data_IF_904546297270
#
_entry.id   IF_904546297270
#
_cell.length_a   1.000
_cell.length_b   1.000
_cell.length_c   1.000
_cell.angle_alpha   90.00
_cell.angle_beta   90.00
_cell.angle_gamma   90.00
#
_symmetry.space_group_name_H-M   'P 1'
#
loop_
_entity.id
_entity.type
_entity.pdbx_description
1 polymer ?
#
# COMPACT_ATOMS: atom_id res chain seq x y z
N UNK A 1 8.88 -10.72 -20.19
CA UNK A 1 7.33 -11.10 -19.91
C UNK A 1 7.62 -12.34 -19.16
N UNK A 2 8.68 -13.65 -19.84
CA UNK A 2 8.50 -14.77 -18.67
C UNK A 2 9.29 -14.94 -17.71
N UNK A 3 10.73 -13.95 -17.81
CA UNK A 3 11.17 -13.62 -16.54
C UNK A 3 10.15 -12.80 -15.29
N UNK A 4 9.26 -12.11 -15.75
CA UNK A 4 8.55 -11.41 -15.28
C UNK A 4 7.34 -12.22 -14.57
N UNK A 5 6.87 -13.43 -15.22
CA UNK A 5 5.62 -14.11 -14.91
C UNK A 5 6.60 -14.83 -13.83
N UNK A 6 7.77 -15.53 -14.13
CA UNK A 6 8.47 -16.58 -13.38
C UNK A 6 8.72 -15.45 -11.72
N UNK A 7 9.01 -14.04 -12.05
CA UNK A 7 9.30 -13.45 -10.92
C UNK A 7 7.40 -13.02 -9.91
N UNK A 8 6.43 -12.92 -10.78
CA UNK A 8 5.20 -12.89 -9.84
C UNK A 8 4.96 -14.07 -9.29
N UNK A 9 5.05 -15.38 -10.10
CA UNK A 9 4.63 -16.33 -9.28
C UNK A 9 5.82 -16.84 -8.36
N UNK A 10 6.74 -16.69 -8.24
CA UNK A 10 8.23 -16.91 -7.15
C UNK A 10 7.67 -16.45 -6.30
N UNK A 11 7.20 -14.79 -5.68
CA UNK A 11 6.28 -14.17 -4.90
C UNK A 11 5.49 -14.74 -4.13
N UNK A 12 4.23 -15.02 -5.29
CA UNK A 12 3.30 -15.61 -4.41
C UNK A 12 3.28 -16.76 -4.16
N UNK A 13 4.16 -18.00 -4.31
CA UNK A 13 4.69 -19.20 -3.61
C UNK A 13 5.44 -18.91 -2.30
N UNK A 14 6.26 -17.63 -2.26
CA UNK A 14 7.00 -17.47 -1.06
C UNK A 14 5.77 -17.05 -0.05
N UNK A 15 4.87 -16.43 -0.37
CA UNK A 15 3.59 -15.62 0.34
C UNK A 15 2.90 -16.98 0.88
N UNK A 16 2.81 -17.93 0.85
CA UNK A 16 2.18 -19.31 0.46
C UNK A 16 1.61 -19.25 2.33
N UNK A 17 2.69 -19.41 3.25
CA UNK A 17 2.55 -19.45 4.59
C UNK A 17 2.01 -18.09 5.30
N UNK A 18 2.01 -17.21 4.97
CA UNK A 18 2.01 -15.68 5.11
C UNK A 18 0.31 -15.76 4.75
N UNK A 19 -0.12 -15.38 3.94
CA UNK A 19 -1.45 -15.60 3.52
C UNK A 19 -2.28 -17.05 4.40
N UNK A 20 -1.95 -18.47 4.79
CA UNK A 20 -2.32 -18.92 5.47
C UNK A 20 -2.76 -18.19 7.20
N UNK A 21 -1.80 -17.78 7.49
CA UNK A 21 -1.63 -17.38 8.78
C UNK A 21 -2.58 -15.84 8.69
N UNK A 22 -2.56 -15.58 7.83
CA UNK A 22 -3.43 -14.11 7.52
C UNK A 22 -4.93 -14.82 7.76
N UNK A 23 -5.33 -15.87 7.02
CA UNK A 23 -6.77 -16.52 7.23
C UNK A 23 -7.06 -16.61 8.54
N UNK A 24 -5.73 -17.61 9.17
CA UNK A 24 -6.45 -18.37 10.54
C UNK A 24 -6.33 -17.17 11.71
N UNK A 25 -5.70 -16.09 11.62
CA UNK A 25 -5.68 -14.76 12.23
C UNK A 25 -7.06 -13.92 12.02
N UNK A 26 -7.64 -13.84 10.78
CA UNK A 26 -8.81 -13.28 10.68
C UNK A 26 -9.45 -13.93 11.14
N UNK A 27 -9.99 -15.42 10.74
CA UNK A 27 -10.96 -16.29 11.71
C UNK A 27 -10.66 -16.32 13.36
N UNK A 28 -9.94 -16.05 13.82
CA UNK A 28 -9.12 -16.14 15.29
C UNK A 28 -10.40 -14.46 15.73
N UNK A 29 -10.53 -13.47 15.19
CA UNK A 29 -11.12 -12.69 15.47
C UNK A 29 -12.73 -12.87 15.74
N UNK A 30 -12.44 -13.62 15.85
CA UNK A 30 -14.42 -14.28 15.81
C UNK A 30 -13.90 -14.54 17.61
N UNK A 31 -12.96 -15.27 18.30
CA UNK A 31 -13.11 -15.20 19.53
C UNK A 31 -12.55 -14.30 20.38
N UNK A 32 -11.32 -13.60 19.56
CA UNK A 32 -10.57 -12.05 20.92
C UNK A 32 -11.37 -10.39 19.39
N UNK A 33 -11.85 -9.88 19.52
CA UNK A 33 -11.99 -8.81 18.89
C UNK A 33 -10.98 -7.76 18.74
N UNK A 34 -9.94 -8.45 18.22
CA UNK A 34 -8.82 -7.10 18.35
C UNK A 34 -8.69 -7.65 16.34
N UNK A 35 -8.75 -6.75 15.71
CA UNK A 35 -8.96 -6.68 14.08
C UNK A 35 -6.99 -6.48 13.61
N UNK A 36 -6.88 -6.95 12.25
CA UNK A 36 -5.48 -6.74 11.92
C UNK A 36 -4.99 -5.64 11.18
N UNK A 37 -7.12 -5.31 10.79
CA UNK A 37 -6.90 -4.39 9.46
C UNK A 37 -7.15 -2.95 10.19
N UNK A 38 -6.43 -2.35 9.96
CA UNK A 38 -6.53 -0.48 10.09
C UNK A 38 -7.59 -0.47 9.83
N UNK A 39 -8.35 0.34 11.30
CA UNK A 39 -9.78 1.05 10.81
C UNK A 39 -10.97 0.27 10.50
N UNK A 40 -11.17 -1.22 10.87
CA UNK A 40 -12.06 -1.85 10.60
C UNK A 40 -13.63 -1.93 11.69
N UNK A 41 -14.19 -2.23 10.59
CA UNK A 41 -15.84 -2.47 11.45
C UNK A 41 -16.40 -3.49 11.36
N UNK A 42 -17.10 -4.18 12.22
CA UNK A 42 -17.73 -5.22 11.95
C UNK A 42 -18.11 -6.39 10.55
N UNK A 43 -19.05 -5.13 9.70
CA UNK A 43 -19.47 -5.26 8.82
C UNK A 43 -18.44 -5.57 7.84
N UNK A 44 -17.25 -5.26 8.02
CA UNK A 44 -16.40 -5.61 6.83
C UNK A 44 -15.70 -7.03 6.43
N UNK A 45 -15.62 -7.66 7.92
CA UNK A 45 -15.43 -9.36 8.35
C UNK A 45 -15.47 -10.32 6.85
N UNK A 46 -16.46 -10.34 6.74
CA UNK A 46 -17.15 -11.08 5.57
C UNK A 46 -16.51 -10.73 4.02
N UNK A 47 -16.43 -9.56 3.61
CA UNK A 47 -16.07 -9.21 2.96
C UNK A 47 -14.45 -9.21 2.69
N UNK A 48 -13.68 -8.68 3.78
CA UNK A 48 -12.04 -9.32 4.14
C UNK A 48 -11.64 -10.93 3.97
N UNK A 49 -12.76 -12.02 4.56
CA UNK A 49 -12.43 -13.34 4.57
C UNK A 49 -12.29 -13.58 2.71
N UNK A 50 -13.71 -13.12 1.75
CA UNK A 50 -13.49 -13.55 0.41
C UNK A 50 -12.31 -12.99 -0.06
N UNK A 51 -11.11 -12.07 0.31
CA UNK A 51 -10.59 -11.76 0.12
C UNK A 51 -8.88 -12.56 0.60
N UNK A 52 -9.19 -13.09 1.71
CA UNK A 52 -8.23 -13.82 2.41
C UNK A 52 -8.62 -15.35 1.44
N UNK A 53 -9.75 -15.65 0.98
CA UNK A 53 -9.81 -17.02 0.47
C UNK A 53 -9.19 -16.78 -1.23
N UNK A 54 -9.61 -15.38 -2.14
CA UNK A 54 -9.02 -15.15 -2.99
C UNK A 54 -7.20 -15.26 -3.02
N UNK A 55 -6.62 -14.89 -1.98
CA UNK A 55 -5.42 -14.94 -2.27
C UNK A 55 -4.80 -16.16 -1.83
N UNK A 56 -5.56 -17.29 -1.44
CA UNK A 56 -5.40 -18.67 -1.12
C UNK A 56 -5.55 -19.34 -2.40
N UNK A 57 -5.96 -19.29 -3.09
CA UNK A 57 -6.14 -19.83 -4.51
C UNK A 57 -5.57 -18.80 -5.80
N UNK A 58 -4.40 -18.19 -5.11
CA UNK A 58 -3.60 -17.47 -6.08
C UNK A 58 -4.28 -16.31 -7.18
N UNK A 59 -5.22 -16.01 -6.98
CA UNK A 59 -6.06 -15.01 -7.10
C UNK A 59 -5.31 -13.88 -7.89
N UNK A 60 -4.48 -13.14 -6.88
CA UNK A 60 -3.57 -12.09 -7.08
C UNK A 60 -2.72 -12.37 -8.55
N UNK A 61 -1.76 -13.06 -8.51
CA UNK A 61 -0.97 -13.95 -9.54
C UNK A 61 -1.37 -14.04 -10.47
N UNK A 62 -2.56 -14.38 -10.93
CA UNK A 62 -3.55 -15.06 -12.27
C UNK A 62 -3.71 -13.68 -12.67
N UNK A 63 -4.05 -12.88 -11.81
CA UNK A 63 -5.05 -11.52 -12.24
C UNK A 63 -3.25 -11.04 -12.89
N UNK A 64 -2.79 -10.61 -12.12
CA UNK A 64 -0.98 -9.78 -12.52
C UNK A 64 -0.55 -10.47 -13.78
N UNK A 65 -0.96 -11.66 -13.98
CA UNK A 65 -0.32 -12.41 -14.84
C UNK A 65 -1.06 -12.29 -16.78
N UNK A 66 -2.48 -12.51 -16.22
CA UNK A 66 -3.17 -11.74 -17.33
C UNK A 66 -2.97 -10.26 -18.13
N UNK A 67 -2.72 -9.77 -16.78
CA UNK A 67 -2.78 -8.16 -17.19
C UNK A 67 -1.04 -7.77 -17.73
N UNK A 68 0.08 -8.62 -17.71
CA UNK A 68 0.85 -8.63 -17.90
C UNK A 68 1.05 -9.48 -19.59
N UNK A 69 0.07 -9.95 -19.84
CA UNK A 69 0.05 -10.80 -21.17
C UNK A 69 -0.49 -9.71 -21.87
N UNK A 70 -2.11 -8.92 -21.69
CA UNK A 70 -2.36 -8.12 -22.05
C UNK A 70 -1.57 -6.73 -22.60
N UNK A 71 -1.04 -6.66 -21.62
CA UNK A 71 -0.01 -5.46 -21.61
C UNK A 71 1.59 -5.74 -21.62
N UNK A 72 2.12 -6.24 -22.30
CA UNK A 72 3.70 -6.23 -22.28
C UNK A 72 4.61 -5.03 -21.96
N UNK A 73 4.22 -3.75 -21.94
CA UNK A 73 4.63 -2.75 -21.60
C UNK A 73 5.13 -2.69 -19.99
N UNK A 74 4.55 -3.32 -19.33
CA UNK A 74 4.67 -3.04 -18.04
C UNK A 74 6.13 -3.95 -18.01
N UNK A 75 6.67 -3.06 -17.11
CA UNK A 75 8.26 -3.66 -16.80
C UNK A 75 8.53 -3.55 -15.35
N UNK A 76 9.56 -3.92 -14.90
CA UNK A 76 9.85 -3.98 -13.86
C UNK A 76 10.08 -2.36 -12.76
N UNK A 77 10.39 -2.46 -11.47
CA UNK A 77 10.75 -0.82 -11.35
C UNK A 77 12.90 -0.73 -12.11
N UNK A 78 12.89 0.29 -12.17
CA UNK A 78 14.07 0.92 -12.52
C UNK A 78 15.19 0.99 -11.35
N UNK A 79 16.53 0.70 -11.60
CA UNK A 79 17.41 0.94 -10.24
C UNK A 79 17.39 1.90 -9.53
N UNK A 80 16.88 3.66 -9.98
CA UNK A 80 16.29 4.31 -9.55
C UNK A 80 15.08 4.23 -8.00
N UNK A 81 13.95 3.69 -9.22
CA UNK A 81 13.20 3.17 -8.25
C UNK A 81 13.47 2.21 -7.04
N UNK A 82 14.02 1.23 -7.46
CA UNK A 82 14.62 0.57 -6.29
C UNK A 82 15.81 1.01 -5.37
N UNK A 83 16.38 2.28 -5.75
CA UNK A 83 16.95 2.73 -4.49
C UNK A 83 16.16 3.52 -3.93
N UNK A 84 14.84 4.31 -4.06
CA UNK A 84 13.80 4.98 -3.25
C UNK A 84 12.89 3.95 -2.37
N UNK A 85 12.73 2.76 -3.04
CA UNK A 85 12.17 1.54 -2.48
C UNK A 85 13.06 1.17 -1.18
N UNK A 86 14.38 1.10 -1.34
CA UNK A 86 15.36 0.42 -0.73
C UNK A 86 15.72 1.47 0.81
N UNK A 87 15.69 2.56 0.12
CA UNK A 87 15.33 4.41 1.18
C UNK A 87 14.51 4.24 2.39
N UNK A 88 12.93 4.16 1.50
CA UNK A 88 11.97 4.55 2.09
C UNK A 88 10.89 3.60 2.94
N UNK A 89 11.84 2.79 2.27
CA UNK A 89 10.58 1.00 2.79
C UNK A 89 11.57 -0.08 3.01
N UNK A 90 12.81 0.09 2.71
CA UNK A 90 13.92 -0.77 3.46
C UNK A 90 13.45 -2.32 2.66
N UNK A 91 13.36 -3.20 3.68
CA UNK A 91 12.71 -4.66 3.42
C UNK A 91 11.70 -4.77 3.82
N UNK A 92 10.29 -3.60 3.30
CA UNK A 92 9.14 -3.96 4.10
C UNK A 92 8.77 -4.51 2.76
N UNK A 93 9.30 -4.20 1.92
CA UNK A 93 8.79 -4.29 0.43
C UNK A 93 9.81 -4.79 -0.46
N UNK A 94 9.26 -6.53 -1.02
CA UNK A 94 10.08 -7.13 -2.43
C UNK A 94 10.31 -6.22 -3.15
N UNK A 95 11.06 -5.52 -3.46
CA UNK A 95 11.08 -4.86 -5.22
C UNK A 95 11.38 -5.35 -6.30
N UNK A 96 11.99 -6.51 -6.17
CA UNK A 96 11.61 -7.82 -7.70
C UNK A 96 10.35 -7.43 -7.84
N UNK A 97 9.31 -7.93 -6.98
CA UNK A 97 8.11 -8.07 -7.16
C UNK A 97 7.15 -7.16 -7.73
N UNK A 98 7.71 -5.67 -7.73
CA UNK A 98 7.03 -4.40 -7.98
C UNK A 98 7.30 -4.43 -9.48
N UNK A 99 6.12 -4.17 -9.93
CA UNK A 99 6.03 -3.82 -11.47
C UNK A 99 5.16 -2.38 -12.12
N UNK A 100 5.66 -1.69 -12.76
CA UNK A 100 5.41 -0.35 -13.02
C UNK A 100 4.34 -0.42 -14.48
N UNK A 101 3.08 -0.25 -14.41
CA UNK A 101 2.47 0.25 -15.83
C UNK A 101 2.11 2.02 -16.07
N UNK A 102 3.47 2.46 -16.53
CA UNK A 102 3.64 3.75 -17.36
C UNK A 102 2.69 4.49 -18.61
N UNK A 103 1.65 2.89 -18.71
CA UNK A 103 0.99 3.38 -20.19
C UNK A 103 -0.39 2.90 -19.62
N UNK A 104 -0.68 3.40 -18.67
CA UNK A 104 -2.41 2.82 -18.23
C UNK A 104 -3.28 3.87 -18.88
N UNK A 105 -4.40 2.82 -19.22
CA UNK A 105 -5.01 3.26 -20.64
C UNK A 105 -5.82 4.47 -20.50
N UNK A 106 -6.09 4.74 -22.01
CA UNK A 106 -7.19 5.99 -21.68
C UNK A 106 -8.36 5.83 -20.77
N UNK A 107 -8.85 4.39 -20.65
CA UNK A 107 -9.76 4.04 -19.05
C UNK A 107 -9.26 4.90 -17.73
N UNK A 108 -8.23 4.77 -17.29
CA UNK A 108 -7.77 5.39 -16.20
C UNK A 108 -7.99 6.76 -15.86
N UNK A 109 -7.93 7.29 -17.60
CA UNK A 109 -8.05 9.40 -17.72
C UNK A 109 -8.94 9.31 -16.64
N UNK A 110 -10.25 8.52 -16.79
CA UNK A 110 -11.54 9.51 -15.80
C UNK A 110 -11.53 9.22 -14.29
N UNK A 111 -10.75 8.57 -13.58
CA UNK A 111 -11.08 8.29 -12.58
C UNK A 111 -9.67 8.53 -11.26
N UNK A 112 -8.85 8.47 -12.12
CA UNK A 112 -7.38 8.46 -10.99
C UNK A 112 -6.08 9.07 -11.84
N UNK A 113 -5.20 9.84 -11.06
CA UNK A 113 -4.13 9.99 -11.73
C UNK A 113 -2.75 8.89 -11.51
N UNK A 114 -2.78 8.40 -10.54
CA UNK A 114 -1.94 6.83 -10.06
C UNK A 114 -3.01 6.17 -9.62
N UNK A 115 -2.59 4.57 -9.25
CA UNK A 115 -3.25 3.50 -8.49
C UNK A 115 -2.22 2.67 -9.01
N UNK A 116 -2.86 1.74 -7.58
CA UNK A 116 -1.91 0.17 -7.38
C UNK A 116 -2.74 -1.24 -7.59
N UNK A 117 -3.02 -1.80 -8.27
CA UNK A 117 -3.39 -3.25 -8.57
C UNK A 117 -2.26 -4.13 -8.05
N UNK A 118 -2.40 -4.58 -6.77
CA UNK A 118 -1.30 -5.78 -6.68
C UNK A 118 0.03 -5.34 -5.97
N UNK A 119 0.65 -5.84 -7.10
CA UNK A 119 1.89 -5.44 -7.02
C UNK A 119 2.20 -4.53 -8.23
N UNK A 120 1.23 -3.94 -9.02
CA UNK A 120 1.32 -3.29 -10.40
C UNK A 120 0.90 -1.78 -10.18
N UNK A 121 2.01 -0.96 -9.87
CA UNK A 121 1.45 0.62 -9.93
C UNK A 121 1.13 0.90 -11.23
N UNK A 122 0.02 1.45 -11.70
CA UNK A 122 -0.87 2.48 -13.02
C UNK A 122 -0.28 3.58 -12.71
N UNK A 123 0.17 4.59 -13.77
CA UNK A 123 0.14 5.90 -14.16
C UNK A 123 0.28 5.79 -15.45
N UNK A 124 -0.48 7.82 -15.86
CA UNK A 124 -0.20 7.95 -16.71
C UNK A 124 1.13 7.89 -18.02
N UNK A 125 1.59 8.57 -17.53
CA UNK A 125 2.85 8.95 -18.46
C UNK A 125 3.97 9.47 -17.40
N UNK A 126 3.76 9.99 -16.55
CA UNK A 126 5.11 10.60 -15.50
C UNK A 126 4.16 10.74 -14.25
N UNK A 127 5.10 10.49 -13.27
CA UNK A 127 4.57 10.17 -11.84
C UNK A 127 5.67 10.82 -11.22
N UNK A 128 4.99 11.94 -10.18
CA UNK A 128 6.20 13.00 -9.18
C UNK A 128 6.19 11.60 -8.11
N UNK A 129 7.92 11.72 -7.55
CA UNK A 129 8.51 10.98 -6.68
C UNK A 129 7.65 10.55 -5.14
N UNK A 130 7.02 12.30 -5.00
CA UNK A 130 5.95 12.00 -3.68
C UNK A 130 5.02 11.08 -4.01
N UNK A 131 4.14 11.13 -5.30
CA UNK A 131 3.19 10.04 -5.63
C UNK A 131 3.32 8.58 -5.86
N UNK A 132 4.49 8.63 -6.28
CA UNK A 132 5.16 7.45 -6.31
C UNK A 132 5.73 6.65 -4.82
N UNK A 133 6.23 7.14 -3.98
CA UNK A 133 6.16 6.55 -2.57
C UNK A 133 4.54 6.67 -1.98
N UNK A 134 3.88 7.12 -2.59
CA UNK A 134 2.04 7.54 -1.65
C UNK A 134 1.94 5.81 -2.58
N UNK A 135 2.15 5.33 -3.80
CA UNK A 135 1.51 4.08 -4.71
C UNK A 135 2.23 3.11 -3.79
N UNK A 136 3.96 3.07 -3.45
CA UNK A 136 4.56 2.31 -2.69
C UNK A 136 3.83 1.86 -1.50
N UNK A 137 3.05 2.94 -0.55
CA UNK A 137 3.20 2.22 0.70
C UNK A 137 1.41 1.82 0.14
N UNK A 138 0.89 2.04 -0.65
CA UNK A 138 -0.06 0.95 -1.05
C UNK A 138 0.34 -0.85 -1.63
N UNK A 139 1.42 -0.52 -2.38
CA UNK A 139 2.32 -1.86 -2.68
C UNK A 139 2.80 -2.71 -0.93
N UNK A 140 2.97 -2.27 0.00
CA UNK A 140 3.25 -2.30 1.10
C UNK A 140 1.94 -2.99 1.43
N UNK A 141 0.94 -2.62 1.41
CA UNK A 141 -0.75 -2.58 2.35
C UNK A 141 -0.65 -3.87 1.36
N UNK A 142 -1.11 -4.12 0.29
CA UNK A 142 -1.16 -5.48 -0.41
C UNK A 142 0.31 -6.84 0.11
N UNK A 143 1.54 -6.20 0.29
CA UNK A 143 2.32 -7.02 0.74
C UNK A 143 2.29 -7.96 1.98
N UNK A 144 1.84 -6.85 2.68
CA UNK A 144 1.47 -6.62 4.64
C UNK A 144 0.20 -7.69 4.58
N UNK A 145 -0.54 -6.95 4.03
CA UNK A 145 -2.66 -7.50 4.49
C UNK A 145 -2.94 -7.91 3.37
N UNK A 146 -2.25 -8.72 2.11
CA UNK A 146 -2.61 -9.24 1.03
C UNK A 146 -3.82 -8.33 0.16
N UNK A 147 -5.17 -9.07 -0.73
CA UNK A 147 -5.61 -7.94 -1.22
C UNK A 147 -6.68 -7.76 -0.46
N UNK A 148 -7.14 -7.88 0.56
CA UNK A 148 -8.10 -7.00 1.35
C UNK A 148 -7.69 -5.56 1.76
N UNK A 149 -6.51 -5.19 0.86
CA UNK A 149 -6.14 -3.39 0.96
C UNK A 149 -7.02 -2.79 0.02
N UNK A 150 -6.95 -3.68 -1.51
CA UNK A 150 -7.91 -2.79 -2.30
C UNK A 150 -9.09 -2.64 -1.77
N UNK A 151 -10.00 -3.61 -1.29
CA UNK A 151 -11.42 -2.80 -0.98
C UNK A 151 -11.30 -2.50 0.46
N UNK A 152 -10.39 -1.72 1.43
CA UNK A 152 -10.13 -0.94 2.12
C UNK A 152 -9.71 0.85 1.91
N UNK A 153 -8.73 0.36 0.90
CA UNK A 153 -8.30 1.90 -0.13
C UNK A 153 -9.61 2.31 -0.59
N UNK A 154 -10.34 1.49 -1.29
CA UNK A 154 -11.40 1.62 -2.09
C UNK A 154 -12.33 2.43 -1.14
N UNK A 155 -12.85 1.61 0.20
CA UNK A 155 -13.80 2.25 1.07
C UNK A 155 -13.27 3.43 1.51
N UNK A 156 -11.98 3.86 1.64
CA UNK A 156 -11.70 4.77 2.46
C UNK A 156 -11.45 5.83 1.39
N UNK A 157 -10.95 5.66 -0.21
CA UNK A 157 -11.18 6.75 -0.79
C UNK A 157 -12.99 7.49 -1.08
N UNK A 158 -13.88 6.70 -0.76
CA UNK A 158 -15.10 7.00 -0.87
C UNK A 158 -15.86 7.45 0.70
N UNK A 159 -14.98 7.11 1.35
CA UNK A 159 -15.51 7.82 2.95
C UNK A 159 -15.90 9.52 2.95
N UNK A 160 -16.22 9.90 4.02
CA UNK A 160 -16.17 11.24 4.05
C UNK A 160 -14.70 12.18 4.14
N UNK A 161 -13.63 11.26 5.29
CA UNK A 161 -12.45 11.47 5.55
C UNK A 161 -11.63 11.53 4.34
N UNK A 162 -11.37 10.39 3.40
CA UNK A 162 -11.01 10.59 2.35
C UNK A 162 -9.32 10.49 2.54
N UNK A 163 -9.03 11.79 2.02
CA UNK A 163 -7.25 12.01 2.49
C UNK A 163 -6.72 12.67 3.39
N UNK A 164 -8.12 13.01 4.16
CA UNK A 164 -7.94 14.25 4.93
C UNK A 164 -8.10 13.56 6.56
N UNK A 165 -6.32 13.54 7.28
CA UNK A 165 -5.85 12.56 8.58
C UNK A 165 -6.09 13.90 9.07
N UNK A 166 -6.31 15.44 9.18
CA UNK A 166 -6.24 16.26 9.96
C UNK A 166 -4.83 16.98 10.18
N UNK A 167 -3.92 17.01 9.53
CA UNK A 167 -2.62 17.40 9.52
C UNK A 167 -1.99 17.13 10.66
N UNK A 168 -0.81 18.02 10.99
CA UNK A 168 0.13 17.67 11.96
C UNK A 168 -0.21 17.65 13.41
N UNK A 169 -1.74 18.95 13.66
CA UNK A 169 -2.21 18.81 15.00
C UNK A 169 -3.15 17.32 15.04
N UNK A 170 -3.65 16.76 14.26
CA UNK A 170 -4.46 15.27 14.52
C UNK A 170 -3.14 14.40 15.05
N UNK A 171 -1.98 14.07 13.97
CA UNK A 171 -1.36 13.43 14.61
C UNK A 171 -0.75 13.65 15.61
N UNK A 172 -0.20 14.96 15.97
CA UNK A 172 0.30 15.28 17.49
C UNK A 172 -1.29 14.58 18.82
N UNK A 173 -1.64 14.68 18.41
CA UNK A 173 -3.49 14.32 19.03
C UNK A 173 -3.45 13.07 19.20
N UNK A 174 -3.13 12.14 17.84
CA UNK A 174 -3.02 10.74 17.74
C UNK A 174 -1.76 9.92 19.09
N UNK A 175 -1.02 10.77 18.41
CA UNK A 175 0.79 10.56 19.48
C UNK A 175 0.69 10.45 20.64
N UNK A 176 -0.29 11.48 20.86
CA UNK A 176 -0.56 11.44 22.97
C UNK A 176 -1.93 10.73 23.22
N UNK A 177 -2.25 10.26 22.47
CA UNK A 177 -3.76 9.17 22.43
C UNK A 177 -3.31 7.19 22.40
N UNK A 178 -1.20 7.44 22.21
CA UNK A 178 -0.97 6.14 21.80
C UNK A 178 -1.30 5.87 20.33
N UNK A 179 -1.63 6.30 19.50
CA UNK A 179 -2.20 6.08 17.75
C UNK A 179 -0.80 5.98 17.19
N UNK A 180 -0.36 4.92 16.74
CA UNK A 180 0.26 4.40 15.33
C UNK A 180 -0.26 5.17 14.24
N UNK A 181 0.43 4.78 13.08
CA UNK A 181 -0.32 4.89 11.56
C UNK A 181 -1.11 3.96 11.40
N UNK A 182 -1.28 2.79 12.30
CA UNK A 182 -2.14 1.70 11.76
C UNK A 182 -3.69 1.81 12.22
N UNK A 183 -3.71 3.64 13.19
CA UNK A 183 -5.28 3.61 13.35
C UNK A 183 -5.62 4.79 12.51
N UNK A 184 -4.79 4.87 11.43
CA UNK A 184 -4.58 5.80 10.43
C UNK A 184 -5.77 4.77 9.34
N UNK A 185 -7.03 5.28 8.41
CA UNK A 185 -7.07 4.09 7.27
C UNK A 185 -6.06 4.09 6.21
N UNK A 186 -6.31 3.14 5.00
CA UNK A 186 -4.95 3.51 4.11
C UNK A 186 -4.89 4.13 3.00
N UNK A 187 -6.03 5.41 2.89
CA UNK A 187 -5.28 6.12 2.06
C UNK A 187 -4.54 7.21 3.23
N UNK A 188 -5.16 7.50 4.12
CA UNK A 188 -4.26 8.47 5.22
C UNK A 188 -3.31 7.50 5.54
N UNK A 189 -2.68 6.51 5.43
CA UNK A 189 -1.39 6.00 5.80
C UNK A 189 -0.35 6.49 4.43
N UNK A 190 -1.18 6.23 3.61
CA UNK A 190 -0.23 6.40 2.19
C UNK A 190 0.11 8.25 2.01
N UNK A 191 -0.84 8.89 2.93
CA UNK A 191 -1.02 11.03 2.86
C UNK A 191 -0.14 11.17 3.45
N UNK A 192 -0.05 10.39 4.93
CA UNK A 192 0.81 10.59 5.68
C UNK A 192 2.58 10.62 5.17
N UNK A 193 2.65 9.43 4.83
CA UNK A 193 4.09 9.63 4.04
C UNK A 193 4.42 10.19 3.13
N UNK A 194 3.71 10.32 2.28
CA UNK A 194 3.62 11.13 0.92
C UNK A 194 4.20 12.86 1.62
N UNK A 195 3.48 13.28 2.65
CA UNK A 195 3.48 14.63 2.63
C UNK A 195 5.03 14.28 4.04
N UNK A 196 5.60 13.64 4.26
CA UNK A 196 6.88 13.33 5.26
C UNK A 196 7.76 13.53 3.87
N UNK A 197 7.44 12.70 2.79
CA UNK A 197 8.17 12.38 1.71
C UNK A 197 8.25 13.71 1.53
N UNK A 198 7.53 14.48 0.80
CA UNK A 198 7.43 16.30 0.62
C UNK A 198 7.91 17.06 1.43
N UNK A 199 8.16 17.23 2.48
CA UNK A 199 8.78 17.61 3.92
C UNK A 199 10.20 17.96 3.59
N UNK A 200 10.60 16.30 3.28
CA UNK A 200 12.00 16.43 3.39
C UNK A 200 12.87 16.46 1.80
N UNK A 201 11.91 16.95 0.75
CA UNK A 201 12.78 16.89 -0.68
C UNK A 201 12.19 17.97 -1.27
N UNK A 202 10.72 18.97 -0.92
CA UNK A 202 10.32 19.79 -1.49
C UNK A 202 10.41 20.84 -0.45
N UNK A 203 11.54 21.91 -0.82
CA UNK A 203 11.69 22.99 -0.07
C UNK A 203 10.67 24.05 0.36
N UNK A 204 9.44 23.69 0.63
CA UNK A 204 8.21 24.87 0.24
C UNK A 204 6.84 24.13 1.32
N UNK A 205 6.83 23.13 1.51
CA UNK A 205 6.25 22.03 3.20
C UNK A 205 6.91 21.73 4.23
N UNK A 206 6.51 22.88 4.90
CA UNK A 206 6.39 22.82 6.99
C UNK A 206 7.92 23.03 7.20
N UNK A 207 8.34 24.98 7.53
CA UNK A 207 9.37 25.39 7.92
C UNK A 207 9.93 24.71 9.55
N UNK A 208 8.49 24.12 10.34
CA UNK A 208 9.05 23.41 11.76
C UNK A 208 9.70 22.27 11.91
N UNK A 209 10.99 22.29 12.14
CA UNK A 209 11.46 20.89 12.84
C UNK A 209 10.40 19.96 13.50
N UNK A 210 9.60 20.82 14.40
CA UNK A 210 8.58 20.05 15.10
C UNK A 210 7.40 19.07 14.44
N UNK A 211 6.96 19.20 13.48
CA UNK A 211 5.88 19.30 12.74
C UNK A 211 6.59 17.67 11.91
N UNK A 212 8.01 18.20 11.56
CA UNK A 212 9.10 17.07 10.94
C UNK A 212 8.99 15.40 11.65
N UNK A 213 9.24 16.09 13.16
CA UNK A 213 9.18 14.78 14.24
C UNK A 213 8.46 14.26 14.23
N UNK A 214 7.12 14.44 14.05
CA UNK A 214 5.72 13.78 14.32
C UNK A 214 5.61 12.86 13.26
N UNK A 215 5.90 13.62 11.76
CA UNK A 215 5.74 12.63 10.84
C UNK A 215 6.77 11.14 10.76
N UNK A 216 8.11 11.37 11.13
CA UNK A 216 8.79 10.68 11.16
C UNK A 216 9.02 9.51 12.18
N UNK A 217 7.57 9.97 13.49
CA UNK A 217 7.28 8.99 14.26
C UNK A 217 5.95 7.96 13.64
N UNK A 218 5.50 8.29 12.75
CA UNK A 218 4.58 7.83 11.77
C UNK A 218 5.06 7.05 11.10
N UNK A 219 6.39 7.38 10.07
CA UNK A 219 7.08 6.97 8.96
C UNK A 219 7.68 5.43 9.75
N UNK A 220 7.97 5.74 11.33
CA UNK A 220 8.84 4.81 11.94
C UNK A 220 7.63 3.57 11.95
N UNK A 221 6.72 4.05 12.29
CA UNK A 221 5.58 2.71 12.27
C UNK A 221 5.29 1.88 11.07
N UNK A 222 5.33 2.26 10.03
CA UNK A 222 5.49 1.54 8.89
C UNK A 222 6.51 0.70 8.71
N UNK A 223 7.77 1.03 9.00
CA UNK A 223 9.06 0.43 9.31
C UNK A 223 9.31 -1.02 10.06
N UNK A 224 8.72 -0.42 11.40
CA UNK A 224 8.51 -1.56 12.54
C UNK A 224 7.66 -2.51 12.17
N UNK A 225 7.03 -3.06 11.12
CA UNK A 225 6.27 -3.86 10.69
C UNK A 225 7.19 -4.51 9.23
N UNK A 226 8.34 -4.16 9.33
CA UNK A 226 9.37 -5.13 8.79
C UNK A 226 9.68 -6.56 9.61
#
# INVERSE_FOLDING_TARGET
MLTQLSKIWKFGVSQTIIRWKRLFRHLAVLFHWKSLIPASDFFDWPIDLLFYLGDLVYLPEIHMSIILIIKPSIRPLTDNEKILVEEWFEDTIEPDAVLINDHASVFVRKYAYAFVGYNIINYRDRIETAILVHELVHVFQFQKFGSVYIYRALKAQNSKHKYDYGGVTRLVNGLNQGKSLFHYNFEQQAMIIEDYYRMNHEFQMFSDRYSREVFHTYYNDLKSLA
#
